data_IF_857131795176
#
_entry.id   IF_857131795176
#
_cell.length_a   1.000
_cell.length_b   1.000
_cell.length_c   1.000
_cell.angle_alpha   90.00
_cell.angle_beta   90.00
_cell.angle_gamma   90.00
#
_symmetry.space_group_name_H-M   'P 1'
#
loop_
_entity.id
_entity.type
_entity.pdbx_description
1 polymer ?
#
# COMPACT_ATOMS: atom_id res chain seq x y z
N UNK A 1 -22.21 -15.83 1.07
CA UNK A 1 -20.40 -15.25 1.65
C UNK A 1 -19.62 -16.26 3.01
N UNK A 2 -18.39 -16.13 2.30
CA UNK A 2 -17.46 -17.18 2.75
C UNK A 2 -17.05 -16.31 4.20
N UNK A 3 -16.93 -16.52 5.46
CA UNK A 3 -16.60 -15.71 6.52
C UNK A 3 -14.94 -15.86 6.37
N UNK A 4 -14.35 -14.62 5.85
CA UNK A 4 -13.61 -14.40 5.34
C UNK A 4 -12.53 -14.16 6.96
N UNK A 5 -11.25 -14.68 7.45
CA UNK A 5 -10.63 -14.95 8.46
C UNK A 5 -9.07 -14.02 8.39
N UNK A 6 -9.04 -13.45 9.24
CA UNK A 6 -7.34 -12.73 9.01
C UNK A 6 -7.12 -12.74 10.63
N UNK A 7 -5.79 -13.27 10.77
CA UNK A 7 -5.34 -13.30 12.23
C UNK A 7 -4.28 -12.66 12.68
N UNK A 8 -4.15 -11.35 11.35
CA UNK A 8 -3.17 -10.23 11.86
C UNK A 8 -3.67 -9.23 12.22
N UNK A 9 -5.16 -9.32 12.19
CA UNK A 9 -6.00 -8.09 12.80
C UNK A 9 -6.73 -8.10 14.26
N UNK A 10 -7.18 -7.56 15.21
CA UNK A 10 -8.16 -7.75 16.51
C UNK A 10 -9.28 -7.02 15.46
N UNK A 11 -9.94 -6.22 14.97
CA UNK A 11 -10.96 -5.65 14.42
C UNK A 11 -12.24 -6.34 14.32
N UNK A 12 -13.02 -6.29 14.02
CA UNK A 12 -14.36 -7.17 14.00
C UNK A 12 -14.73 -6.77 12.66
N UNK A 13 -14.23 -6.71 11.59
CA UNK A 13 -14.51 -6.18 10.20
C UNK A 13 -15.82 -7.31 9.75
N UNK A 14 -16.04 -7.96 9.82
CA UNK A 14 -16.88 -8.93 9.85
C UNK A 14 -18.54 -8.30 10.05
N UNK A 15 -18.22 -7.64 11.41
CA UNK A 15 -19.18 -6.87 12.11
C UNK A 15 -19.76 -5.39 11.22
N UNK A 16 -19.04 -4.94 11.27
CA UNK A 16 -18.79 -3.30 11.18
C UNK A 16 -17.53 -3.29 9.78
N UNK A 17 -17.50 -2.36 9.29
CA UNK A 17 -16.59 -1.96 7.56
C UNK A 17 -16.26 -0.69 7.83
N UNK A 18 -15.12 0.36 7.39
CA UNK A 18 -15.04 1.69 7.08
C UNK A 18 -15.13 1.65 5.45
N UNK A 19 -16.02 2.86 5.88
CA UNK A 19 -16.11 2.93 3.76
C UNK A 19 -15.73 4.12 3.44
N UNK A 20 -15.12 5.23 4.39
CA UNK A 20 -14.18 6.67 3.81
C UNK A 20 -13.55 7.08 5.71
N UNK A 21 -12.40 7.67 5.23
CA UNK A 21 -11.77 8.83 6.11
C UNK A 21 -11.42 9.48 5.96
N UNK A 22 -11.24 10.57 6.66
CA UNK A 22 -11.16 12.21 6.87
C UNK A 22 -10.26 12.57 7.29
N UNK A 23 -8.50 12.66 7.20
CA UNK A 23 -6.92 12.98 7.83
C UNK A 23 -7.75 14.69 8.02
N UNK A 24 -7.36 15.35 8.65
CA UNK A 24 -6.74 16.44 9.03
C UNK A 24 -5.09 16.55 10.06
N UNK A 25 -3.82 15.93 9.67
CA UNK A 25 -2.86 15.98 9.77
C UNK A 25 -1.98 17.13 9.93
N UNK A 26 -1.04 17.41 11.00
CA UNK A 26 0.02 18.06 11.05
C UNK A 26 1.48 17.09 11.34
N UNK A 27 2.41 17.21 10.43
CA UNK A 27 3.91 16.72 10.68
C UNK A 27 4.75 17.75 11.46
N UNK A 28 5.23 16.95 12.07
CA UNK A 28 6.00 17.77 13.40
C UNK A 28 7.48 17.33 12.91
N UNK A 29 7.94 17.57 12.47
CA UNK A 29 9.17 17.20 12.72
C UNK A 29 10.16 17.30 14.04
N UNK A 30 10.32 18.00 14.56
CA UNK A 30 10.84 18.36 15.32
C UNK A 30 10.45 17.47 16.71
N UNK A 31 9.53 17.09 17.00
CA UNK A 31 9.06 15.63 17.69
C UNK A 31 9.06 14.81 16.93
N UNK A 32 9.54 14.70 15.51
CA UNK A 32 9.02 13.08 14.86
C UNK A 32 7.92 12.24 15.36
N UNK A 33 6.58 13.42 14.85
CA UNK A 33 5.15 12.67 14.60
C UNK A 33 4.41 13.24 13.94
N UNK A 34 3.37 12.60 13.63
CA UNK A 34 2.09 13.49 13.38
C UNK A 34 0.81 13.89 14.08
N UNK A 35 0.62 14.92 14.03
CA UNK A 35 -0.16 15.50 15.12
C UNK A 35 -2.17 15.44 14.60
N UNK A 36 -3.09 15.23 15.15
CA UNK A 36 -4.60 15.54 14.14
C UNK A 36 -5.37 15.06 14.48
N UNK A 37 -5.86 14.80 13.08
CA UNK A 37 -7.47 14.40 13.61
C UNK A 37 -8.00 12.90 12.55
N UNK A 38 -8.98 12.20 12.77
CA UNK A 38 -8.62 11.05 12.02
C UNK A 38 -10.39 10.50 11.98
N UNK A 39 -11.37 11.17 11.04
CA UNK A 39 -13.10 10.47 11.25
C UNK A 39 -13.04 9.02 10.24
N UNK A 40 -13.41 8.02 10.78
CA UNK A 40 -13.92 7.09 10.48
C UNK A 40 -15.18 6.80 10.20
N UNK A 41 -15.89 7.29 8.90
CA UNK A 41 -17.18 6.90 8.48
C UNK A 41 -17.56 5.61 8.63
N UNK A 42 -18.65 4.33 9.12
CA UNK A 42 -18.17 3.04 9.40
C UNK A 42 -19.66 2.89 8.80
N UNK A 43 -19.74 1.69 8.22
CA UNK A 43 -21.44 0.88 8.22
C UNK A 43 -21.43 -0.27 8.94
N UNK A 44 -22.44 -0.38 9.59
CA UNK A 44 -23.00 -1.64 10.45
C UNK A 44 -23.34 -2.67 9.36
N UNK A 45 -22.40 -3.93 9.11
CA UNK A 45 -23.09 -5.27 8.27
C UNK A 45 -23.98 -6.13 9.13
N UNK A 46 -23.31 -6.44 10.88
CA UNK A 46 -24.28 -7.42 11.49
C UNK A 46 -24.60 -6.44 12.82
N UNK A 47 -25.74 -6.75 13.40
CA UNK A 47 -26.07 -6.58 14.35
C UNK A 47 -24.83 -7.06 15.70
N UNK A 48 -24.37 -6.04 16.46
CA UNK A 48 -23.03 -6.07 17.19
C UNK A 48 -23.26 -5.05 18.20
N UNK A 49 -22.88 -5.59 19.72
CA UNK A 49 -22.12 -4.31 20.62
C UNK A 49 -20.80 -3.78 20.68
N UNK A 50 -19.87 -4.07 19.66
CA UNK A 50 -18.63 -3.17 20.10
C UNK A 50 -18.42 -3.20 18.89
N UNK A 51 -17.57 -2.00 18.69
CA UNK A 51 -16.46 -1.79 17.36
C UNK A 51 -15.04 -2.12 17.75
N UNK A 52 -14.33 -2.80 17.06
CA UNK A 52 -12.87 -2.90 18.00
C UNK A 52 -11.85 -2.71 16.50
N UNK A 53 -11.00 -2.03 16.66
CA UNK A 53 -10.19 -0.75 15.58
C UNK A 53 -8.71 -1.45 16.25
N UNK A 54 -7.64 -2.28 15.14
CA UNK A 54 -6.30 -1.80 15.10
C UNK A 54 -5.92 -0.88 15.95
N UNK A 55 -4.73 -0.85 16.84
CA UNK A 55 -4.08 0.20 17.31
C UNK A 55 -2.54 0.19 17.74
N UNK A 56 -1.74 0.73 17.64
CA UNK A 56 -0.22 1.02 17.90
C UNK A 56 0.18 1.95 19.21
N UNK A 57 1.09 2.35 19.48
CA UNK A 57 1.59 3.29 20.36
C UNK A 57 1.30 4.61 20.44
N UNK A 58 0.04 5.22 19.71
CA UNK A 58 -0.26 5.74 19.53
C UNK A 58 -1.01 6.95 20.39
N UNK A 59 -0.77 8.37 21.04
CA UNK A 59 -1.67 8.80 22.03
C UNK A 59 -2.46 9.21 21.81
N UNK A 60 -4.01 8.54 21.82
CA UNK A 60 -5.35 9.27 21.68
C UNK A 60 -6.11 10.28 22.81
N UNK A 61 -6.26 11.43 22.51
CA UNK A 61 -6.29 12.73 23.25
C UNK A 61 -7.62 12.78 23.46
N UNK A 62 -8.79 12.32 22.18
CA UNK A 62 -10.33 12.18 22.55
C UNK A 62 -10.72 11.17 21.49
N UNK A 63 -11.62 10.83 22.09
CA UNK A 63 -12.82 9.94 21.05
C UNK A 63 -14.12 10.20 20.58
N UNK A 64 -14.75 10.94 20.06
CA UNK A 64 -16.19 10.89 19.71
C UNK A 64 -16.62 9.56 18.86
N UNK A 65 -17.74 9.41 19.35
CA UNK A 65 -18.71 8.09 18.73
C UNK A 65 -20.21 8.97 18.06
N UNK A 66 -20.09 9.23 16.87
CA UNK A 66 -21.55 10.32 16.52
C UNK A 66 -21.63 11.57 17.26
N UNK A 67 -20.75 12.25 17.15
CA UNK A 67 -20.02 13.02 17.89
C UNK A 67 -20.20 13.32 19.44
N UNK A 68 -20.45 12.54 20.09
CA UNK A 68 -20.68 12.46 21.32
C UNK A 68 -19.50 11.83 21.83
N UNK A 69 -18.92 12.98 23.06
CA UNK A 69 -17.70 12.39 23.80
C UNK A 69 -17.94 10.42 24.08
N UNK A 70 -16.63 9.45 23.99
CA UNK A 70 -16.89 7.93 24.50
C UNK A 70 -15.56 7.83 24.55
N UNK A 71 -15.73 6.80 25.93
CA UNK A 71 -14.60 6.39 26.43
C UNK A 71 -14.57 4.93 25.26
N UNK A 72 -12.73 4.58 25.13
CA UNK A 72 -13.15 3.82 25.00
C UNK A 72 -11.55 2.50 25.35
N UNK A 73 -11.76 1.02 26.05
CA UNK A 73 -11.12 0.08 26.79
C UNK A 73 -9.83 -0.34 25.43
N UNK A 74 -8.39 -0.06 25.67
CA UNK A 74 -7.43 -1.20 25.17
C UNK A 74 -7.57 -2.27 25.78
N UNK A 75 -6.92 -3.16 24.80
CA UNK A 75 -6.25 -4.32 24.91
C UNK A 75 -5.48 -5.18 24.19
N UNK A 76 -4.73 -6.10 24.08
CA UNK A 76 -3.54 -6.63 23.43
C UNK A 76 -3.88 -8.00 23.46
N UNK A 77 -3.46 -8.85 21.95
CA UNK A 77 -3.82 -10.09 21.61
C UNK A 77 -2.48 -10.52 21.48
N UNK A 78 -1.58 -11.45 21.72
CA UNK A 78 0.01 -11.61 21.54
C UNK A 78 0.12 -12.03 20.30
N UNK A 79 0.95 -11.70 19.33
CA UNK A 79 1.65 -11.75 18.15
C UNK A 79 0.37 -10.47 17.08
N UNK A 80 -0.67 -10.79 17.48
CA UNK A 80 -1.74 -9.65 16.18
C UNK A 80 -0.92 -8.40 16.65
N UNK A 81 -1.43 -8.02 18.09
CA UNK A 81 -0.78 -6.70 18.56
C UNK A 81 -2.06 -6.44 19.47
N UNK A 82 -2.06 -4.32 19.75
CA UNK A 82 -3.19 -3.94 20.77
C UNK A 82 -4.36 -3.46 19.38
N UNK A 83 -5.12 -3.24 20.23
CA UNK A 83 -6.56 -3.02 19.84
C UNK A 83 -7.37 -1.75 20.66
N UNK A 84 -8.87 -1.16 20.55
CA UNK A 84 -8.95 -0.38 20.62
C UNK A 84 -10.51 -0.82 20.77
N UNK A 85 -11.34 -0.90 21.99
CA UNK A 85 -12.72 -1.36 21.76
C UNK A 85 -13.93 -0.32 22.58
N UNK A 86 -14.57 0.07 21.19
CA UNK A 86 -15.62 0.90 22.11
C UNK A 86 -17.00 0.17 22.04
N UNK A 87 -17.90 0.26 23.18
CA UNK A 87 -19.04 -0.24 23.16
C UNK A 87 -20.42 0.04 23.09
N UNK A 88 -21.18 -0.49 22.74
CA UNK A 88 -22.21 0.14 22.09
C UNK A 88 -23.70 -0.53 21.86
N UNK A 89 -24.15 -0.70 20.86
CA UNK A 89 -25.28 -1.10 20.26
C UNK A 89 -25.33 -0.66 18.68
N UNK A 90 -25.21 -1.58 17.94
CA UNK A 90 -24.91 -0.89 16.32
C UNK A 90 -25.48 -2.25 15.16
N UNK A 91 -26.90 -1.43 15.22
CA UNK A 91 -27.75 -2.26 14.41
C UNK A 91 -27.34 -2.76 12.48
N UNK A 92 -27.66 -3.34 11.96
CA UNK A 92 -26.98 -3.73 10.88
C UNK A 92 -27.46 -2.72 9.85
N UNK A 93 -27.06 -2.17 8.79
CA UNK A 93 -27.17 -1.42 7.79
C UNK A 93 -27.66 0.32 8.53
N UNK A 94 -26.87 0.25 9.90
CA UNK A 94 -27.16 1.59 10.00
C UNK A 94 -25.42 1.87 9.86
N UNK A 95 -25.24 3.65 9.47
CA UNK A 95 -23.96 3.95 9.28
C UNK A 95 -23.64 5.10 10.76
N UNK A 96 -22.55 5.47 11.05
CA UNK A 96 -22.22 6.41 11.86
C UNK A 96 -20.60 7.04 12.34
N UNK A 97 -20.15 7.75 12.58
CA UNK A 97 -18.88 8.07 12.54
C UNK A 97 -17.81 8.02 13.90
N UNK A 98 -17.11 8.16 13.67
CA UNK A 98 -15.65 7.63 15.26
C UNK A 98 -14.96 9.11 14.59
N UNK A 99 -14.67 10.29 15.30
CA UNK A 99 -13.68 10.44 15.67
C UNK A 99 -12.27 10.90 16.41
N UNK A 100 -11.29 10.47 16.39
CA UNK A 100 -10.05 10.45 16.99
C UNK A 100 -9.70 12.24 17.07
N UNK A 101 -9.18 12.09 17.94
CA UNK A 101 -8.04 13.38 17.79
C UNK A 101 -6.63 12.81 18.74
N UNK A 102 -5.51 12.49 18.06
CA UNK A 102 -4.39 12.12 18.57
C UNK A 102 -3.00 12.40 17.77
N UNK A 103 -1.83 11.87 18.29
CA UNK A 103 -0.77 11.86 17.96
C UNK A 103 -0.14 10.35 17.37
N UNK A 104 0.90 10.24 16.42
CA UNK A 104 1.66 9.13 16.33
C UNK A 104 2.88 8.95 17.64
N UNK A 105 3.17 7.95 17.64
CA UNK A 105 4.69 7.67 18.52
C UNK A 105 5.81 8.45 17.61
N UNK A 106 6.83 8.63 18.15
CA UNK A 106 8.10 8.77 17.41
C UNK A 106 8.68 8.03 17.24
N UNK A 107 8.52 6.33 17.57
CA UNK A 107 8.69 5.00 16.84
C UNK A 107 7.48 4.26 16.37
N UNK A 108 6.36 4.68 15.87
CA UNK A 108 5.33 4.78 15.21
C UNK A 108 6.09 3.55 13.85
N UNK A 109 5.79 2.35 13.67
CA UNK A 109 6.55 1.56 12.60
C UNK A 109 5.99 1.67 11.51
N UNK A 110 5.34 2.56 11.12
CA UNK A 110 4.68 2.72 9.86
C UNK A 110 5.23 3.90 9.24
N UNK A 111 6.26 4.92 10.39
CA UNK A 111 6.94 6.04 9.76
C UNK A 111 8.33 6.13 10.08
N UNK A 112 9.37 6.63 8.35
CA UNK A 112 10.13 7.17 8.96
C UNK A 112 10.68 8.63 9.51
N UNK A 113 11.19 9.05 10.40
CA UNK A 113 11.60 10.40 9.95
C UNK A 113 13.27 10.17 9.89
N UNK A 114 13.60 10.87 8.43
CA UNK A 114 14.81 11.39 8.33
C UNK A 114 15.48 12.64 8.47
N UNK A 115 16.87 12.25 9.39
CA UNK A 115 17.38 14.07 9.82
C UNK A 115 17.76 14.32 8.30
N UNK A 116 17.68 15.70 8.21
CA UNK A 116 18.77 16.47 6.94
C UNK A 116 19.55 15.47 6.41
N UNK A 117 20.46 15.75 7.45
CA UNK A 117 21.63 14.91 7.44
C UNK A 117 21.93 13.72 6.46
N UNK A 118 21.46 12.82 6.31
CA UNK A 118 20.76 11.42 6.13
C UNK A 118 20.09 11.93 4.82
N UNK A 119 19.25 12.85 4.33
CA UNK A 119 18.97 12.96 2.66
C UNK A 119 19.98 13.13 1.77
N UNK A 120 19.82 12.72 0.63
CA UNK A 120 20.61 13.39 -0.26
C UNK A 120 21.32 14.79 -0.69
N UNK A 121 20.37 16.15 -0.29
CA UNK A 121 20.37 17.13 -0.58
C UNK A 121 21.14 17.60 0.40
N UNK A 122 20.87 17.19 1.83
CA UNK A 122 21.88 17.58 3.47
C UNK A 122 20.63 18.83 3.55
N UNK A 123 19.67 18.77 3.08
CA UNK A 123 18.63 21.22 2.95
C UNK A 123 17.96 20.27 4.60
N UNK A 124 17.32 19.42 3.98
CA UNK A 124 15.78 19.40 5.07
C UNK A 124 15.64 18.17 5.35
N UNK A 125 14.80 17.93 6.84
CA UNK A 125 14.39 16.47 7.06
C UNK A 125 13.42 15.44 6.31
N UNK A 126 13.22 14.72 6.25
CA UNK A 126 12.31 13.75 5.29
C UNK A 126 11.47 12.87 5.85
N UNK A 127 10.31 12.66 5.51
CA UNK A 127 9.74 11.72 6.30
C UNK A 127 8.88 10.72 4.96
N UNK A 128 8.65 9.64 5.60
CA UNK A 128 7.87 8.41 4.55
C UNK A 128 7.45 7.48 5.32
N UNK A 129 5.89 7.02 4.40
CA UNK A 129 5.40 5.68 5.65
C UNK A 129 5.25 4.55 4.96
N UNK A 130 5.77 3.42 5.39
CA UNK A 130 5.66 1.75 5.19
C UNK A 130 4.28 1.63 6.03
N UNK A 131 3.69 0.78 5.07
CA UNK A 131 2.12 0.37 6.01
C UNK A 131 1.80 -0.74 5.86
N UNK A 132 2.63 -1.74 4.90
CA UNK A 132 2.40 -3.08 4.63
C UNK A 132 3.44 -3.74 5.69
N UNK A 133 2.94 -4.82 6.12
CA UNK A 133 1.57 -5.53 6.13
C UNK A 133 0.65 -5.05 7.13
N UNK A 134 0.64 -4.65 8.37
CA UNK A 134 0.05 -4.37 9.56
C UNK A 134 0.72 -2.67 10.28
N UNK A 135 1.47 -2.25 9.55
CA UNK A 135 1.65 -1.05 10.42
C UNK A 135 0.53 0.15 10.31
N UNK A 136 -0.32 0.12 9.31
CA UNK A 136 -1.35 1.24 9.30
C UNK A 136 -1.84 1.50 10.78
N UNK A 137 -1.87 0.73 11.58
CA UNK A 137 -2.53 0.81 13.28
C UNK A 137 -1.11 1.74 13.86
N UNK A 138 -0.33 2.04 12.92
CA UNK A 138 0.81 2.66 14.16
C UNK A 138 0.88 4.38 13.65
N UNK A 139 0.00 4.36 12.26
CA UNK A 139 -0.28 5.34 11.63
C UNK A 139 -1.90 6.29 11.69
N UNK A 140 -2.65 5.48 12.41
CA UNK A 140 -4.00 5.94 12.33
C UNK A 140 -4.73 4.73 13.17
N UNK A 141 -5.68 4.54 14.18
CA UNK A 141 -6.69 3.39 14.63
C UNK A 141 -7.66 3.22 13.56
N UNK A 142 -8.09 2.00 13.15
CA UNK A 142 -8.24 1.55 11.73
C UNK A 142 -8.39 0.00 12.05
N UNK A 143 -9.26 -0.36 11.05
CA UNK A 143 -9.53 -1.69 10.93
C UNK A 143 -8.00 -2.13 9.83
N UNK A 144 -6.94 -2.95 10.57
CA UNK A 144 -5.88 -2.55 9.64
C UNK A 144 -5.85 -4.14 9.16
N UNK A 145 -6.58 -4.09 8.33
CA UNK A 145 -6.73 -5.75 7.52
C UNK A 145 -6.64 -5.06 6.34
N UNK A 146 -6.11 -6.41 4.95
CA UNK A 146 -6.85 -5.94 3.83
C UNK A 146 -8.00 -6.46 3.45
N UNK A 147 -8.81 -7.16 4.10
CA UNK A 147 -9.95 -7.09 3.94
C UNK A 147 -11.27 -6.08 3.47
N UNK A 148 -10.73 -4.79 4.25
CA UNK A 148 -11.18 -3.74 4.33
C UNK A 148 -11.04 -2.52 3.43
N UNK A 149 -11.68 -2.25 2.52
CA UNK A 149 -11.32 -0.71 1.44
C UNK A 149 -12.28 0.25 1.54
N UNK A 150 -11.41 1.35 1.54
CA UNK A 150 -12.25 2.61 2.30
C UNK A 150 -11.66 3.52 1.22
N UNK A 151 -12.23 4.68 0.83
CA UNK A 151 -11.84 6.15 0.32
C UNK A 151 -11.14 6.79 1.06
N UNK A 152 -10.17 7.68 0.89
CA UNK A 152 -10.32 8.90 1.89
C UNK A 152 -9.84 10.16 1.24
N UNK A 153 -9.95 11.21 2.42
CA UNK A 153 -9.54 12.41 2.08
C UNK A 153 -8.75 12.91 3.24
N UNK A 154 -7.53 13.49 2.52
CA UNK A 154 -6.37 13.92 3.38
C UNK A 154 -6.67 15.54 3.69
N UNK A 155 -6.18 16.40 4.57
CA UNK A 155 -5.50 17.86 4.44
C UNK A 155 -4.41 17.44 5.71
N UNK A 156 -3.42 17.60 4.71
CA UNK A 156 -1.91 17.53 5.36
C UNK A 156 -1.28 19.12 5.10
N UNK A 157 -0.76 19.34 6.85
CA UNK A 157 0.28 20.32 6.84
C UNK A 157 1.65 20.00 7.30
N UNK A 158 2.09 20.87 6.36
CA UNK A 158 4.36 20.53 7.01
C UNK A 158 4.44 22.00 6.56
N UNK A 159 6.04 22.21 7.13
CA UNK A 159 6.53 23.27 6.98
C UNK A 159 6.35 23.89 5.58
N UNK A 160 7.23 24.97 5.40
CA UNK A 160 7.20 26.08 3.70
C UNK A 160 8.28 25.24 3.56
N UNK A 161 8.46 25.14 2.20
CA UNK A 161 9.57 24.56 1.54
C UNK A 161 9.47 23.23 1.33
N UNK A 162 8.52 22.66 1.80
CA UNK A 162 8.75 21.19 1.72
C UNK A 162 7.36 21.10 0.87
N UNK A 163 7.43 19.73 -0.05
CA UNK A 163 6.36 19.08 -0.50
C UNK A 163 5.61 18.28 0.39
N UNK A 164 4.18 17.85 0.49
CA UNK A 164 3.44 16.75 0.79
C UNK A 164 2.96 15.87 -0.44
N UNK A 165 2.91 14.43 -0.13
CA UNK A 165 2.47 13.47 -1.49
C UNK A 165 1.94 12.13 -0.81
N UNK A 166 1.00 11.97 -0.86
CA UNK A 166 0.24 10.68 -0.45
C UNK A 166 -0.43 9.67 -1.82
N UNK A 167 -0.53 8.54 -1.20
CA UNK A 167 -1.80 7.44 -1.91
C UNK A 167 -2.64 8.07 -2.72
N UNK A 168 -2.65 9.07 -3.50
CA UNK A 168 -4.37 9.81 -3.68
C UNK A 168 -3.54 11.27 -4.53
N UNK A 169 -4.89 11.40 -5.63
CA UNK A 169 -4.27 12.51 -6.54
C UNK A 169 -4.77 14.17 -5.39
N UNK A 170 -3.89 14.54 -5.60
CA UNK A 170 -3.82 16.27 -4.91
C UNK A 170 -4.89 17.09 -5.70
N UNK A 171 -5.96 17.68 -4.89
CA UNK A 171 -6.77 18.35 -5.83
C UNK A 171 -6.96 19.92 -6.49
N UNK A 172 -5.83 19.83 -6.75
CA UNK A 172 -4.51 21.04 -7.10
C UNK A 172 -4.01 20.96 -8.36
N UNK A 173 -3.97 22.84 -9.17
CA UNK A 173 -3.04 22.82 -10.13
C UNK A 173 -1.12 22.56 -9.25
N UNK A 174 -0.54 21.42 -9.83
CA UNK A 174 0.68 20.81 -10.88
C UNK A 174 1.15 20.72 -8.94
N UNK A 175 1.26 20.86 -7.85
CA UNK A 175 1.50 20.43 -6.68
C UNK A 175 1.66 21.67 -5.64
N UNK A 176 0.94 22.80 -5.89
CA UNK A 176 1.17 23.75 -5.08
C UNK A 176 0.01 23.98 -3.71
N UNK A 177 0.55 24.18 -2.56
CA UNK A 177 -0.31 24.46 -1.53
C UNK A 177 -1.44 24.97 -1.26
N UNK A 178 -2.27 24.50 -0.68
CA UNK A 178 -4.05 25.02 -0.93
C UNK A 178 -4.22 26.62 0.02
N UNK A 179 -3.52 26.52 1.08
CA UNK A 179 -3.48 28.16 1.63
C UNK A 179 -2.26 27.67 2.48
N UNK A 180 -1.51 28.61 2.80
CA UNK A 180 -0.81 29.37 3.94
C UNK A 180 -1.77 29.54 5.49
N UNK A 181 -1.51 28.39 6.13
CA UNK A 181 -2.06 28.11 7.42
C UNK A 181 -1.33 28.86 8.50
N UNK A 182 -1.47 29.91 8.98
CA UNK A 182 -0.91 30.65 10.18
C UNK A 182 -1.03 29.65 11.34
N UNK A 183 -0.32 28.65 11.78
CA UNK A 183 -0.33 28.88 13.36
C UNK A 183 0.29 29.48 14.16
N UNK A 184 -0.55 29.84 14.65
CA UNK A 184 0.17 30.83 15.72
C UNK A 184 0.78 31.96 15.58
N UNK A 185 0.14 32.51 14.22
CA UNK A 185 0.31 33.93 13.72
C UNK A 185 1.75 34.08 12.92
N UNK A 186 2.22 32.51 12.03
CA UNK A 186 3.31 32.60 11.31
C UNK A 186 3.46 31.99 10.01
N UNK A 187 3.39 32.26 8.86
CA UNK A 187 3.20 31.52 7.70
C UNK A 187 4.18 30.92 7.80
N UNK A 188 5.03 29.90 8.22
CA UNK A 188 5.70 28.93 8.63
C UNK A 188 5.18 27.83 7.68
N UNK A 189 4.02 27.04 7.42
CA UNK A 189 3.27 26.24 6.93
C UNK A 189 2.45 26.05 5.75
N UNK A 190 1.99 25.35 5.24
CA UNK A 190 1.56 25.13 3.86
C UNK A 190 1.17 23.80 4.11
N UNK A 191 -0.49 24.10 3.65
CA UNK A 191 -1.43 22.43 3.60
C UNK A 191 -1.79 22.16 2.51
N UNK A 192 -1.90 20.67 2.34
CA UNK A 192 -2.30 20.05 0.65
C UNK A 192 -3.30 19.05 1.14
N UNK A 193 -4.40 19.00 0.11
CA UNK A 193 -5.64 18.34 0.38
C UNK A 193 -5.59 17.34 -0.80
N UNK A 194 -5.80 16.07 -0.68
CA UNK A 194 -5.87 14.91 -0.90
C UNK A 194 -6.74 14.24 -1.34
N UNK A 195 -7.17 13.12 -2.40
CA UNK A 195 -8.52 12.84 -2.90
C UNK A 195 -8.03 11.24 -2.94
N UNK A 196 -8.26 10.10 -2.36
CA UNK A 196 -8.14 8.74 -2.92
C UNK A 196 -9.66 8.21 -3.24
N UNK A 197 -10.01 8.03 -4.38
CA UNK A 197 -11.81 7.94 -4.33
C UNK A 197 -12.04 6.59 -5.05
N UNK A 198 -11.17 6.05 -4.96
CA UNK A 198 -10.61 4.22 -5.44
C UNK A 198 -10.78 3.97 -4.01
N UNK A 199 -11.50 3.37 -3.08
CA UNK A 199 -11.43 2.22 -2.10
C UNK A 199 -10.30 1.33 -2.09
N UNK A 200 -9.15 1.52 -0.95
CA UNK A 200 -8.33 0.77 -0.93
C UNK A 200 -8.38 0.11 0.68
N UNK A 201 -7.38 -0.97 0.79
CA UNK A 201 -7.08 -1.53 1.73
C UNK A 201 -5.79 -0.35 2.90
N UNK A 202 -5.93 -0.51 4.04
CA UNK A 202 -5.20 0.42 5.08
C UNK A 202 -4.16 0.47 4.79
N UNK A 203 -3.50 -0.98 4.05
CA UNK A 203 -1.54 -1.23 3.94
C UNK A 203 -1.26 -0.28 3.14
N UNK A 204 -2.21 0.55 1.88
CA UNK A 204 -2.07 1.62 0.50
C UNK A 204 -2.08 2.67 1.28
N UNK A 205 -2.45 2.78 2.88
CA UNK A 205 -1.97 4.23 2.93
C UNK A 205 -0.48 4.74 3.31
N UNK A 206 -0.31 5.88 2.17
CA UNK A 206 1.15 6.30 1.89
C UNK A 206 0.86 8.17 2.42
N UNK A 207 2.42 8.35 3.11
CA UNK A 207 2.58 10.07 2.76
C UNK A 207 4.03 9.93 2.89
N UNK A 208 4.44 11.21 1.97
CA UNK A 208 5.78 11.37 2.18
C UNK A 208 6.14 12.98 2.29
N UNK A 209 6.86 13.66 3.23
CA UNK A 209 7.16 14.72 3.33
C UNK A 209 8.30 15.37 2.88
N UNK A 210 8.84 16.05 1.95
CA UNK A 210 10.62 16.37 2.12
C UNK A 210 10.74 17.46 1.07
N UNK A 211 12.09 17.65 0.96
CA UNK A 211 12.13 19.11 -0.30
C UNK A 211 12.42 17.91 -1.29
N UNK A 212 11.28 17.91 -2.12
CA UNK A 212 10.88 17.42 -3.44
C UNK A 212 10.42 17.83 -4.27
N UNK A 213 11.00 17.66 -5.98
CA UNK A 213 10.86 18.37 -6.89
C UNK A 213 10.65 17.31 -8.13
N UNK A 214 9.69 17.62 -8.93
CA UNK A 214 8.99 16.90 -9.76
C UNK A 214 9.61 17.20 -11.14
N UNK A 215 9.56 15.56 -12.04
CA UNK A 215 9.59 15.79 -13.71
C UNK A 215 8.55 14.85 -13.91
N UNK A 216 8.04 15.72 -15.05
CA UNK A 216 6.47 14.59 -16.06
C UNK A 216 7.32 13.49 -16.72
N UNK A 217 7.24 12.44 -16.91
CA UNK A 217 7.48 11.71 -17.67
C UNK A 217 6.54 11.37 -18.61
N UNK A 218 5.25 11.51 -18.84
CA UNK A 218 4.19 11.78 -19.62
C UNK A 218 2.49 12.46 -18.96
N UNK A 219 1.65 12.64 -19.42
CA UNK A 219 0.84 13.14 -19.42
C UNK A 219 0.18 12.62 -17.80
N UNK A 220 0.23 11.76 -17.36
CA UNK A 220 -0.38 10.46 -16.18
C UNK A 220 0.70 10.04 -15.39
N UNK A 221 1.78 10.55 -15.40
CA UNK A 221 3.30 10.20 -15.11
C UNK A 221 4.41 11.05 -14.85
N UNK A 222 4.63 11.66 -13.40
CA UNK A 222 5.78 12.06 -12.91
C UNK A 222 6.68 11.01 -12.34
N UNK A 223 8.59 11.76 -11.91
CA UNK A 223 8.91 11.15 -10.98
C UNK A 223 9.34 12.85 -9.81
N UNK A 224 9.09 12.05 -8.08
CA UNK A 224 9.59 12.93 -7.88
C UNK A 224 10.17 12.57 -7.19
N UNK A 225 11.42 13.48 -6.30
CA UNK A 225 12.96 13.35 -5.62
C UNK A 225 13.20 14.29 -5.22
N UNK A 226 14.29 14.37 -4.37
CA UNK A 226 15.12 15.39 -4.12
C UNK A 226 15.94 15.86 -5.51
N UNK A 227 15.82 17.50 -5.22
CA UNK A 227 16.71 17.95 -6.03
C UNK A 227 17.76 17.63 -7.01
N UNK A 228 18.84 17.27 -6.63
CA UNK A 228 20.05 16.40 -6.67
C UNK A 228 20.00 14.65 -7.52
N UNK A 229 18.53 14.28 -7.16
CA UNK A 229 18.33 13.38 -7.74
C UNK A 229 17.53 13.39 -9.17
N UNK A 230 16.33 14.06 -9.53
CA UNK A 230 14.97 14.03 -9.91
C UNK A 230 15.35 14.19 -11.60
N UNK A 231 16.60 14.26 -12.17
CA UNK A 231 17.14 14.41 -13.48
C UNK A 231 17.81 12.95 -13.99
N UNK A 232 18.29 12.63 -12.89
CA UNK A 232 18.82 11.15 -12.89
C UNK A 232 17.72 9.85 -12.69
N UNK A 233 16.80 10.32 -12.22
CA UNK A 233 15.57 9.21 -12.02
C UNK A 233 14.62 9.43 -12.96
N UNK A 234 15.05 10.35 -13.42
CA UNK A 234 13.77 10.73 -14.38
C UNK A 234 14.04 10.02 -16.09
N UNK A 235 15.49 10.26 -16.25
CA UNK A 235 16.22 9.43 -17.33
C UNK A 235 16.41 8.15 -17.11
N UNK A 236 16.25 7.51 -15.91
CA UNK A 236 16.11 6.46 -15.78
C UNK A 236 14.74 5.15 -15.94
N UNK A 237 13.62 6.28 -15.15
CA UNK A 237 12.27 5.87 -14.84
C UNK A 237 11.35 6.03 -16.69
N UNK A 238 12.28 6.57 -17.71
CA UNK A 238 11.25 7.46 -19.20
C UNK A 238 10.54 6.23 -19.73
N UNK A 239 10.70 5.03 -19.57
CA UNK A 239 9.81 3.57 -20.23
C UNK A 239 8.87 3.80 -19.63
N UNK A 240 8.27 4.11 -18.42
CA UNK A 240 7.05 4.03 -17.44
C UNK A 240 5.75 4.07 -18.15
N UNK A 241 5.86 4.95 -18.63
CA UNK A 241 4.23 4.89 -19.98
C UNK A 241 4.21 4.11 -20.55
N UNK A 242 5.31 3.75 -21.03
CA UNK A 242 4.89 2.45 -22.23
C UNK A 242 4.93 0.96 -21.39
N UNK A 243 5.61 0.98 -20.38
CA UNK A 243 5.03 -0.35 -19.45
C UNK A 243 4.36 -0.06 -18.50
N UNK A 244 3.25 1.17 -18.68
CA UNK A 244 1.69 1.15 -18.08
C UNK A 244 0.68 1.07 -19.05
N UNK A 245 0.94 1.30 -20.71
CA UNK A 245 -0.05 1.15 -21.45
C UNK A 245 0.69 -0.80 -21.94
N UNK A 246 1.40 -1.18 -21.52
CA UNK A 246 1.16 -2.67 -22.03
C UNK A 246 0.69 -3.18 -20.82
N UNK A 247 0.77 -2.97 -19.53
CA UNK A 247 0.34 -3.43 -18.59
C UNK A 247 -1.37 -3.36 -18.64
N UNK A 248 -1.96 -2.11 -19.50
CA UNK A 248 -3.76 -1.69 -19.63
C UNK A 248 -3.58 -2.14 -20.60
N UNK A 249 -3.09 -2.57 -21.67
CA UNK A 249 -3.38 -3.74 -22.53
C UNK A 249 -3.25 -5.20 -22.15
N UNK A 250 -2.35 -5.76 -20.73
CA UNK A 250 -3.01 -6.86 -20.79
C UNK A 250 -3.82 -7.20 -19.76
N UNK A 251 -4.45 -6.13 -18.37
CA UNK A 251 -5.14 -5.91 -17.72
C UNK A 251 -6.25 -5.56 -17.39
N UNK A 252 -6.84 -4.56 -18.88
CA UNK A 252 -7.59 -3.27 -18.79
C UNK A 252 -7.23 -2.30 -18.42
N UNK A 253 -8.46 -1.28 -18.23
CA UNK A 253 -8.17 -0.06 -17.97
C UNK A 253 -7.45 0.38 -16.28
N UNK A 254 -7.14 1.32 -17.04
CA UNK A 254 -6.16 2.03 -15.50
C UNK A 254 -6.73 2.94 -14.71
N UNK A 255 -7.32 2.32 -13.67
CA UNK A 255 -8.52 3.16 -13.00
C UNK A 255 -7.96 4.08 -11.66
N UNK A 256 -6.95 4.42 -11.85
CA UNK A 256 -6.21 5.07 -10.75
C UNK A 256 -5.48 6.89 -10.72
N UNK A 257 -6.25 6.84 -12.40
CA UNK A 257 -5.77 8.28 -13.01
C UNK A 257 -4.31 8.63 -13.32
N UNK A 258 -3.37 8.69 -12.70
CA UNK A 258 -2.00 9.11 -12.65
C UNK A 258 -1.23 7.84 -11.76
N UNK A 259 -0.19 7.44 -12.28
CA UNK A 259 0.68 7.02 -11.75
C UNK A 259 2.06 7.35 -11.80
N UNK A 260 2.26 8.54 -10.49
CA UNK A 260 3.58 8.92 -10.04
C UNK A 260 4.38 7.97 -9.19
N UNK A 261 5.61 8.43 -9.12
CA UNK A 261 6.55 7.69 -8.56
C UNK A 261 7.91 8.79 -8.05
N UNK A 262 8.42 8.31 -6.78
CA UNK A 262 8.49 9.36 -5.23
C UNK A 262 10.29 8.04 -5.14
N UNK A 263 11.42 9.10 -5.44
CA UNK A 263 12.95 8.29 -4.92
C UNK A 263 13.08 8.64 -3.53
N UNK A 264 12.70 7.40 -2.91
CA UNK A 264 12.63 7.70 -1.89
C UNK A 264 14.15 7.82 -0.99
N UNK A 265 14.86 8.22 0.25
CA UNK A 265 16.16 7.86 0.74
C UNK A 265 16.28 6.42 0.46
N UNK A 266 17.94 6.26 0.49
CA UNK A 266 18.27 4.50 1.11
C UNK A 266 18.46 4.12 2.25
N UNK A 267 17.26 4.71 3.04
CA UNK A 267 17.05 3.77 3.94
C UNK A 267 15.66 2.69 3.64
N UNK A 268 15.30 3.24 2.66
CA UNK A 268 13.99 2.44 2.15
C UNK A 268 14.52 1.17 1.77
N UNK A 269 13.85 -0.12 2.84
CA UNK A 269 14.32 -1.25 3.28
C UNK A 269 13.75 -2.02 1.74
N UNK A 270 12.64 -1.67 1.20
CA UNK A 270 12.34 -2.67 -0.34
C UNK A 270 12.72 -1.96 -1.36
N UNK A 271 12.63 -2.81 -2.53
CA UNK A 271 12.63 -2.67 -3.93
C UNK A 271 11.91 -1.64 -4.45
N UNK A 272 10.23 -1.45 -4.02
CA UNK A 272 9.35 -1.03 -4.38
C UNK A 272 7.95 -1.07 -3.19
N UNK A 273 7.29 0.00 -3.06
CA UNK A 273 5.67 0.02 -2.62
C UNK A 273 4.85 0.46 -3.18
N UNK A 274 3.52 -0.37 -3.75
CA UNK A 274 2.75 -0.21 -4.83
C UNK A 274 1.36 1.02 -4.40
N UNK A 275 2.14 1.84 -3.26
CA UNK A 275 1.23 2.90 -3.09
C UNK A 275 0.56 3.31 -4.29
N UNK A 276 -1.23 3.70 -4.42
CA UNK A 276 -1.78 4.15 -5.74
C UNK A 276 -1.50 5.16 -5.87
N UNK A 277 -1.55 5.54 -7.12
CA UNK A 277 -1.19 7.04 -7.40
C UNK A 277 -0.01 7.55 -7.22
N UNK A 278 1.26 6.92 -6.20
CA UNK A 278 2.24 7.44 -5.39
C UNK A 278 3.29 6.46 -5.65
N UNK A 279 3.70 5.61 -6.41
CA UNK A 279 4.70 4.32 -6.28
C UNK A 279 6.01 4.54 -5.34
N UNK A 280 6.46 4.52 -4.26
CA UNK A 280 7.48 4.62 -3.78
C UNK A 280 9.03 3.75 -4.27
N UNK A 281 9.61 3.65 -4.70
CA UNK A 281 10.99 3.48 -5.31
C UNK A 281 12.62 3.71 -4.28
N UNK A 282 13.39 2.66 -3.82
CA UNK A 282 14.43 2.50 -3.91
C UNK A 282 15.43 3.39 -4.60
N UNK A 283 15.99 4.39 -4.56
CA UNK A 283 17.36 4.77 -5.22
C UNK A 283 18.18 3.90 -5.54
N UNK A 284 18.38 2.14 -5.00
CA UNK A 284 19.28 1.42 -5.69
C UNK A 284 19.14 1.29 -6.88
N UNK A 285 17.72 1.17 -7.20
CA UNK A 285 17.04 0.41 -8.75
C UNK A 285 17.65 1.69 -10.13
N UNK A 286 18.40 2.96 -9.41
CA UNK A 286 18.78 3.84 -10.08
C UNK A 286 20.29 3.31 -10.79
N UNK A 287 20.58 2.75 -11.75
CA UNK A 287 21.70 1.93 -12.37
C UNK A 287 22.02 2.44 -13.15
N UNK A 288 21.85 3.36 -13.78
CA UNK A 288 21.72 4.52 -14.75
C UNK A 288 22.07 3.74 -16.43
N UNK A 289 21.35 2.84 -16.52
CA UNK A 289 21.23 1.85 -17.66
C UNK A 289 20.13 0.96 -17.77
N UNK A 290 19.35 1.63 -16.81
CA UNK A 290 17.42 0.69 -16.58
C UNK A 290 17.85 -0.75 -16.50
N UNK A 291 18.85 -1.35 -16.14
CA UNK A 291 18.37 -2.77 -15.91
C UNK A 291 17.77 -3.24 -14.97
N UNK A 292 17.47 -1.84 -13.86
CA UNK A 292 17.12 -2.93 -12.86
C UNK A 292 15.08 -1.87 -12.61
N UNK A 293 14.56 -1.60 -14.12
CA UNK A 293 13.47 -0.87 -13.80
C UNK A 293 12.35 -2.06 -14.15
N UNK A 294 12.96 -3.34 -13.72
CA UNK A 294 12.17 -4.19 -13.52
C UNK A 294 10.70 -4.16 -12.54
N UNK A 295 11.56 -3.76 -11.12
CA UNK A 295 10.67 -3.57 -10.64
C UNK A 295 9.51 -1.96 -10.48
N UNK A 296 9.64 -1.39 -11.63
CA UNK A 296 8.96 -0.40 -11.90
C UNK A 296 7.27 -1.20 -12.89
N UNK A 297 7.77 -1.94 -13.75
CA UNK A 297 6.75 -2.78 -14.44
C UNK A 297 6.14 -4.05 -13.33
N UNK A 298 6.57 -4.05 -11.76
CA UNK A 298 5.56 -4.98 -10.96
C UNK A 298 5.29 -3.76 -10.10
N UNK A 299 5.45 -2.83 -10.04
CA UNK A 299 4.60 -1.77 -9.10
C UNK A 299 3.72 -1.36 -10.20
N UNK A 300 3.61 -1.51 -11.32
CA UNK A 300 2.57 -0.83 -12.33
C UNK A 300 1.46 -2.00 -12.08
N UNK A 301 2.44 -3.38 -12.10
CA UNK A 301 1.07 -4.44 -12.57
C UNK A 301 0.70 -4.87 -10.74
N UNK A 302 0.53 -4.24 -9.47
CA UNK A 302 -0.32 -4.19 -8.60
C UNK A 302 -1.09 -3.05 -9.04
N UNK A 303 -1.02 -2.43 -9.68
CA UNK A 303 -2.47 -1.46 -10.09
C UNK A 303 -3.47 -2.15 -10.26
N UNK A 304 -3.53 -3.47 -10.72
CA UNK A 304 -4.63 -4.60 -10.86
C UNK A 304 -4.56 -5.87 -9.83
N UNK A 305 -3.35 -6.11 -9.34
CA UNK A 305 -2.87 -6.96 -8.37
C UNK A 305 -2.36 -6.68 -7.32
N UNK A 306 -3.44 -6.61 -6.50
CA UNK A 306 -3.07 -6.09 -4.94
C UNK A 306 -3.78 -4.89 -5.14
N UNK A 307 -4.05 -4.35 -5.67
CA UNK A 307 -4.28 -2.73 -5.18
C UNK A 307 -6.03 -2.91 -5.73
N UNK A 308 -6.48 -3.05 -6.68
CA UNK A 308 -7.76 -3.17 -7.29
C UNK A 308 -8.44 -4.85 -7.11
N UNK A 309 -7.89 -5.80 -7.66
CA UNK A 309 -7.95 -7.14 -6.36
C UNK A 309 -6.79 -7.57 -5.50
N UNK A 310 -7.48 -7.15 -4.35
CA UNK A 310 -6.43 -7.56 -3.16
C UNK A 310 -6.81 -9.27 -2.33
N UNK A 311 -5.92 -9.67 -1.66
CA UNK A 311 -5.68 -10.42 -0.99
C UNK A 311 -6.69 -10.48 0.19
N UNK A 312 -7.40 -11.29 0.52
CA UNK A 312 -8.20 -10.72 2.15
C UNK A 312 -7.67 -11.12 3.20
N UNK A 313 -6.63 -11.50 3.53
CA UNK A 313 -5.70 -11.85 4.31
C UNK A 313 -3.97 -11.84 4.15
N UNK A 314 -3.25 -11.64 4.66
CA UNK A 314 -2.36 -12.60 4.47
C UNK A 314 -1.49 -13.57 4.41
N UNK A 315 -2.69 -14.51 4.33
CA UNK A 315 -2.31 -15.54 4.23
C UNK A 315 -2.69 -16.13 2.97
N UNK A 316 -3.34 -15.52 2.34
CA UNK A 316 -3.65 -15.51 0.66
C UNK A 316 -2.69 -14.19 -0.18
N UNK A 317 -1.60 -13.65 0.61
CA UNK A 317 -1.01 -12.83 -0.12
C UNK A 317 -0.30 -12.94 -1.47
N UNK A 318 0.00 -14.19 -1.78
CA UNK A 318 0.31 -14.58 -3.23
C UNK A 318 -0.50 -14.04 -4.15
N UNK A 319 -1.83 -14.00 -3.65
CA UNK A 319 -2.48 -13.40 -4.64
C UNK A 319 -2.51 -12.37 -5.72
N UNK A 320 -2.00 -11.43 -4.75
CA UNK A 320 -1.51 -10.20 -5.01
C UNK A 320 0.46 -10.62 -5.59
N UNK A 321 1.17 -10.98 -5.05
CA UNK A 321 2.93 -10.92 -5.37
C UNK A 321 3.06 -12.26 -6.70
N UNK A 322 1.98 -13.17 -6.56
CA UNK A 322 2.42 -14.00 -7.87
C UNK A 322 1.58 -13.91 -9.22
N UNK A 323 0.58 -12.89 -8.77
CA UNK A 323 -0.37 -12.64 -10.40
C UNK A 323 0.66 -10.49 -10.22
N UNK A 324 1.04 -10.13 -9.86
CA UNK A 324 2.05 -9.14 -9.68
C UNK A 324 3.45 -9.87 -10.80
N UNK A 325 3.89 -10.41 -10.20
CA UNK A 325 5.09 -11.13 -10.28
C UNK A 325 4.70 -11.67 -12.22
N UNK A 326 4.00 -12.34 -12.04
CA UNK A 326 3.51 -13.34 -13.84
C UNK A 326 3.22 -12.16 -14.56
N UNK A 327 2.63 -11.35 -14.22
CA UNK A 327 2.49 -9.98 -15.33
C UNK A 327 3.89 -8.69 -14.95
N UNK A 328 4.28 -8.52 -14.60
CA UNK A 328 5.61 -7.98 -14.52
C UNK A 328 6.24 -8.17 -15.46
N UNK A 329 6.44 -10.17 -15.79
CA UNK A 329 7.64 -10.37 -16.69
C UNK A 329 6.63 -10.71 -18.36
N UNK A 330 5.41 -11.02 -18.20
CA UNK A 330 4.66 -10.78 -19.52
C UNK A 330 4.59 -8.73 -19.90
N UNK A 331 4.89 -8.45 -19.23
CA UNK A 331 5.72 -6.74 -19.51
C UNK A 331 6.59 -6.63 -20.24
N UNK A 332 7.62 -7.35 -19.51
CA UNK A 332 9.08 -7.61 -19.56
C UNK A 332 9.39 -7.98 -20.96
N UNK A 333 8.02 -9.22 -21.12
CA UNK A 333 8.49 -9.98 -22.48
C UNK A 333 7.57 -9.48 -23.60
N UNK A 334 6.70 -8.41 -23.47
CA UNK A 334 6.59 -7.49 -24.45
C UNK A 334 7.65 -6.51 -25.01
N UNK A 335 8.34 -6.04 -23.95
CA UNK A 335 9.46 -4.82 -24.33
C UNK A 335 10.56 -5.40 -24.88
N UNK A 336 11.66 -6.83 -24.37
CA UNK A 336 12.35 -7.68 -24.57
C UNK A 336 12.34 -8.45 -25.46
N UNK A 337 10.97 -9.16 -25.79
CA UNK A 337 10.55 -10.52 -26.19
C UNK A 337 10.29 -12.08 -25.51
N UNK A 338 9.62 -12.98 -26.14
CA UNK A 338 9.14 -13.76 -24.99
C UNK A 338 10.39 -14.78 -24.46
N UNK A 339 11.57 -14.85 -24.90
CA UNK A 339 12.83 -15.01 -24.61
C UNK A 339 13.54 -14.47 -22.82
N UNK A 340 13.04 -13.30 -22.82
CA UNK A 340 13.41 -12.88 -22.34
C UNK A 340 12.52 -12.50 -20.81
N UNK A 341 11.50 -12.88 -21.41
CA UNK A 341 10.12 -13.12 -20.03
C UNK A 341 10.49 -14.86 -19.41
N UNK A 342 11.04 -15.91 -20.24
CA UNK A 342 11.23 -17.30 -19.85
C UNK A 342 12.80 -17.38 -18.94
N UNK A 343 13.41 -16.36 -19.56
CA UNK A 343 14.66 -15.99 -18.19
C UNK A 343 14.36 -15.42 -17.23
N UNK A 344 13.30 -14.99 -17.08
CA UNK A 344 13.22 -14.07 -15.82
C UNK A 344 11.90 -15.00 -14.91
N UNK A 345 11.54 -16.14 -15.93
CA UNK A 345 10.92 -16.79 -15.01
C UNK A 345 12.11 -18.13 -14.52
N UNK A 346 13.11 -18.17 -15.07
CA UNK A 346 13.84 -19.09 -15.11
C UNK A 346 15.30 -18.65 -14.01
N UNK A 347 15.47 -17.33 -13.68
CA UNK A 347 16.68 -16.33 -12.56
C UNK A 347 15.10 -16.73 -11.45
N UNK A 348 13.93 -16.31 -11.39
CA UNK A 348 13.00 -16.21 -10.36
C UNK A 348 12.98 -17.81 -9.60
N UNK A 349 12.80 -19.13 -10.19
CA UNK A 349 12.98 -20.22 -9.98
C UNK A 349 14.38 -20.40 -9.15
N UNK A 350 15.46 -20.51 -10.12
CA UNK A 350 17.05 -21.08 -9.76
C UNK A 350 17.03 -19.87 -8.46
N UNK A 351 17.02 -18.84 -8.99
CA UNK A 351 17.99 -17.68 -8.10
C UNK A 351 17.21 -17.24 -7.04
N UNK A 352 15.97 -17.45 -6.98
CA UNK A 352 15.12 -16.95 -5.66
C UNK A 352 14.61 -17.99 -4.79
N UNK A 353 13.72 -18.76 -5.54
CA UNK A 353 12.87 -19.65 -4.99
C UNK A 353 13.14 -21.20 -4.64
N UNK A 354 14.33 -21.41 -5.16
CA UNK A 354 14.92 -22.62 -4.74
C UNK A 354 15.97 -22.64 -3.60
N UNK A 355 16.27 -21.22 -3.81
CA UNK A 355 17.43 -20.64 -2.85
C UNK A 355 16.96 -20.50 -1.22
N UNK A 356 15.84 -19.81 -1.35
CA UNK A 356 14.90 -19.69 -0.30
C UNK A 356 14.60 -21.11 0.60
N UNK A 357 13.76 -22.13 -0.72
CA UNK A 357 12.95 -23.34 -0.34
C UNK A 357 14.45 -24.52 0.60
N UNK A 358 15.40 -24.50 -0.36
CA UNK A 358 16.54 -25.63 0.33
C UNK A 358 17.51 -24.82 1.18
N UNK A 359 17.75 -23.44 1.08
CA UNK A 359 18.73 -22.83 1.86
C UNK A 359 18.58 -22.01 3.26
N UNK A 360 17.35 -21.23 3.20
CA UNK A 360 16.75 -20.75 4.07
C UNK A 360 15.77 -21.44 4.90
N UNK A 361 15.27 -22.09 4.29
CA UNK A 361 14.02 -23.17 4.99
C UNK A 361 14.47 -24.14 4.67
N UNK A 362 13.38 -25.31 4.61
CA UNK A 362 13.16 -26.52 4.21
C UNK A 362 12.07 -26.73 3.19
N UNK A 363 12.33 -27.66 2.66
CA UNK A 363 10.80 -28.18 1.87
C UNK A 363 9.84 -28.61 2.59
N UNK A 364 9.64 -28.96 3.72
CA UNK A 364 8.54 -29.15 4.81
C UNK A 364 7.78 -27.95 5.47
N UNK A 365 9.00 -26.78 5.64
CA UNK A 365 8.66 -25.67 6.57
C UNK A 365 7.45 -25.38 5.78
N UNK A 366 6.20 -25.06 7.13
CA UNK A 366 5.33 -24.28 6.85
C UNK A 366 5.59 -22.98 5.66
N UNK A 367 5.86 -21.97 5.77
CA UNK A 367 6.18 -20.80 4.93
C UNK A 367 6.97 -21.27 3.42
N UNK A 368 6.97 -22.48 3.15
CA UNK A 368 7.30 -22.90 1.68
C UNK A 368 5.63 -23.03 1.10
N UNK A 369 5.00 -23.02 1.96
CA UNK A 369 3.71 -22.88 0.92
C UNK A 369 3.01 -22.13 0.29
N UNK A 370 2.24 -22.05 -0.51
CA UNK A 370 1.66 -20.81 -1.26
C UNK A 370 0.45 -19.96 -0.64
N UNK A 371 -0.18 -20.73 0.56
CA UNK A 371 -1.23 -20.51 1.19
C UNK A 371 -0.44 -20.70 2.26
N UNK A 372 -0.19 -19.48 3.25
CA UNK A 372 1.40 -19.51 5.09
C UNK A 372 -0.14 -19.70 5.77
N UNK A 373 0.19 -20.27 7.11
CA UNK A 373 -0.05 -20.58 8.10
C UNK A 373 0.23 -19.35 8.97
N UNK A 374 -0.91 -18.24 9.33
CA UNK A 374 -0.59 -17.03 10.44
C UNK A 374 -0.81 -17.09 12.10
N UNK A 375 -1.58 -18.17 11.96
CA UNK A 375 -1.71 -18.41 13.58
C UNK A 375 -0.99 -18.22 14.15
N UNK A 376 -0.83 -16.76 15.34
CA UNK A 376 0.33 -17.07 15.87
C UNK A 376 1.90 -16.44 15.45
N UNK A 377 1.39 -16.18 13.93
CA UNK A 377 2.67 -15.73 13.63
C UNK A 377 2.64 -13.90 13.51
N UNK A 378 3.95 -13.58 13.07
CA UNK A 378 4.13 -12.02 12.64
C UNK A 378 4.36 -12.11 11.17
N UNK A 379 2.93 -11.23 10.63
CA UNK A 379 3.16 -11.29 9.19
C UNK A 379 4.49 -10.73 8.42
N UNK A 380 4.98 -9.81 9.14
CA UNK A 380 6.52 -9.50 8.83
C UNK A 380 7.64 -10.46 8.69
N UNK A 381 7.45 -11.75 9.33
CA UNK A 381 8.28 -12.86 9.63
C UNK A 381 8.04 -14.11 8.70
N UNK A 382 7.27 -14.03 8.18
CA UNK A 382 6.79 -15.10 7.05
C UNK A 382 7.21 -14.29 5.39
N UNK A 383 7.62 -12.85 5.18
CA UNK A 383 7.76 -12.26 4.21
C UNK A 383 9.17 -12.96 3.61
N UNK A 384 9.14 -13.09 2.39
CA UNK A 384 9.45 -14.14 1.53
C UNK A 384 9.40 -13.98 -0.28
N UNK A 385 10.12 -14.58 -0.43
CA UNK A 385 10.50 -14.50 -2.14
C UNK A 385 9.47 -15.92 -2.66
N UNK A 386 8.59 -16.54 -1.45
CA UNK A 386 7.84 -17.94 -1.95
C UNK A 386 6.95 -17.41 -2.76
N UNK A 387 5.54 -16.50 -1.77
CA UNK A 387 4.79 -15.98 -2.06
C UNK A 387 4.85 -15.26 -4.22
N UNK A 388 5.94 -14.47 -4.25
CA UNK A 388 6.27 -13.95 -5.84
C UNK A 388 6.50 -15.24 -6.55
N UNK A 389 7.37 -16.25 -6.13
CA UNK A 389 7.93 -17.00 -7.15
C UNK A 389 7.16 -17.74 -7.49
N UNK A 390 6.20 -18.58 -6.59
CA UNK A 390 5.81 -19.74 -6.39
C UNK A 390 4.57 -19.69 -7.01
N UNK A 391 4.14 -18.46 -6.79
CA UNK A 391 2.49 -17.98 -7.36
C UNK A 391 2.67 -17.62 -9.21
N UNK A 392 3.91 -16.84 -9.23
CA UNK A 392 4.19 -16.62 -10.77
C UNK A 392 4.29 -17.81 -11.29
N UNK A 393 5.01 -19.01 -10.89
CA UNK A 393 5.48 -20.63 -11.65
C UNK A 393 4.36 -20.99 -11.27
N UNK A 394 2.87 -21.11 -10.94
CA UNK A 394 1.50 -21.61 -10.63
C UNK A 394 0.75 -21.30 -12.05
N UNK A 395 1.16 -19.89 -12.32
CA UNK A 395 0.43 -19.03 -13.24
C UNK A 395 0.79 -19.40 -14.96
N UNK A 396 2.14 -19.42 -14.44
CA UNK A 396 3.01 -19.91 -16.14
C UNK A 396 2.61 -21.17 -16.72
N UNK A 397 2.47 -22.10 -15.33
CA UNK A 397 2.16 -23.68 -15.42
C UNK A 397 0.71 -23.65 -16.25
N UNK A 398 -0.28 -23.21 -15.90
CA UNK A 398 -1.61 -22.96 -15.59
C UNK A 398 -2.08 -22.42 -17.24
N UNK A 399 -0.79 -21.32 -17.54
CA UNK A 399 -0.76 -20.79 -18.84
C UNK A 399 -0.52 -21.94 -19.97
N UNK A 400 1.14 -22.52 -19.54
CA UNK A 400 1.43 -23.52 -20.38
C UNK A 400 0.95 -24.79 -20.61
N UNK A 401 -0.64 -25.03 -19.56
CA UNK A 401 -1.60 -26.36 -19.80
C UNK A 401 -2.52 -25.92 -20.42
N UNK A 402 -3.04 -24.05 -20.69
CA UNK A 402 -3.96 -23.93 -21.66
C UNK A 402 -3.14 -23.78 -22.91
N UNK A 403 -2.31 -23.89 -23.08
CA UNK A 403 -1.35 -23.60 -24.33
C UNK A 403 -2.11 -22.95 -25.42
N UNK A 404 -2.60 -21.42 -24.29
CA UNK A 404 -3.28 -20.73 -25.27
C UNK A 404 -3.34 -18.87 -24.79
N UNK A 405 -1.95 -18.75 -24.77
CA UNK A 405 -1.59 -17.31 -24.33
C UNK A 405 -2.51 -16.46 -24.59
N UNK A 406 -3.10 -15.98 -25.95
CA UNK A 406 -3.91 -14.66 -25.99
C UNK A 406 -5.18 -15.08 -25.00
N UNK A 407 -5.95 -16.72 -24.88
CA UNK A 407 -6.92 -16.68 -23.83
C UNK A 407 -6.93 -16.68 -22.08
N UNK A 408 -5.01 -16.79 -22.48
CA UNK A 408 -4.59 -16.61 -20.99
C UNK A 408 -5.26 -15.00 -20.63
N UNK A 409 -4.47 -13.93 -21.50
CA UNK A 409 -4.57 -13.31 -21.51
C UNK A 409 -6.05 -12.12 -21.02
N UNK A 410 -7.05 -13.09 -21.92
CA UNK A 410 -8.33 -12.66 -21.67
C UNK A 410 -9.03 -12.87 -20.20
N UNK A 411 -8.93 -14.46 -19.66
CA UNK A 411 -8.74 -14.93 -18.33
C UNK A 411 -7.95 -13.81 -17.19
N UNK A 412 -6.84 -12.97 -17.19
CA UNK A 412 -6.39 -12.06 -16.51
C UNK A 412 -7.03 -10.86 -16.84
N UNK A 413 -8.01 -10.41 -17.85
CA UNK A 413 -8.74 -9.37 -17.45
C UNK A 413 -10.35 -9.68 -16.88
N UNK A 414 -10.65 -11.07 -17.38
CA UNK A 414 -12.00 -11.60 -16.85
C UNK A 414 -11.74 -11.22 -14.98
N UNK A 415 -10.64 -11.95 -14.79
CA UNK A 415 -10.54 -12.17 -13.32
C UNK A 415 -10.34 -10.67 -12.00
N UNK A 416 -9.41 -9.56 -13.42
CA UNK A 416 -9.23 -8.26 -12.52
C UNK A 416 -11.33 -7.48 -13.03
N UNK A 417 -11.60 -8.11 -13.88
CA UNK A 417 -13.12 -7.36 -13.66
C UNK A 417 -14.63 -7.76 -12.93
N UNK A 418 -13.57 -9.45 -12.20
CA UNK A 418 -15.04 -10.09 -11.39
C UNK A 418 -14.92 -9.55 -9.87
N UNK A 419 -13.66 -9.03 -9.83
CA UNK A 419 -12.77 -8.91 -8.55
C UNK A 419 -12.54 -7.74 -8.00
N UNK A 420 -12.78 -6.83 -8.85
CA UNK A 420 -12.29 -5.31 -8.92
C UNK A 420 -13.30 -4.52 -7.82
N UNK A 421 -12.29 -3.80 -7.00
CA UNK A 421 -12.65 -3.24 -5.63
C UNK A 421 -13.12 -4.12 -4.69
N UNK A 422 -12.54 -5.69 -4.47
CA UNK A 422 -13.17 -6.61 -3.92
C UNK A 422 -11.87 -7.38 -2.92
N UNK A 423 -11.63 -7.64 -1.96
CA UNK A 423 -10.83 -8.66 -1.18
C UNK A 423 -11.33 -10.24 -1.42
N UNK A 424 -10.43 -10.80 -1.82
CA UNK A 424 -10.57 -12.17 -2.16
C UNK A 424 -10.10 -13.65 -1.31
N UNK A 425 -10.08 -14.57 -0.98
CA UNK A 425 -9.93 -15.49 -0.98
C UNK A 425 -9.16 -16.72 -1.81
N UNK A 426 -8.26 -17.41 -1.62
CA UNK A 426 -7.59 -18.35 -2.62
C UNK A 426 -8.74 -19.59 -3.52
N UNK A 427 -10.17 -19.50 -2.38
CA UNK A 427 -10.93 -20.44 -2.71
C UNK A 427 -11.60 -20.03 -3.65
N UNK A 428 -12.22 -18.42 -3.44
CA UNK A 428 -12.72 -17.96 -4.61
C UNK A 428 -11.68 -17.73 -5.93
N UNK A 429 -10.90 -17.68 -5.87
CA UNK A 429 -9.87 -17.49 -7.16
C UNK A 429 -9.47 -19.14 -7.73
N UNK A 430 -10.14 -20.10 -7.26
CA UNK A 430 -10.72 -21.35 -7.80
C UNK A 430 -11.74 -21.38 -8.44
N UNK A 431 -12.65 -21.02 -7.90
CA UNK A 431 -13.87 -20.78 -8.30
C UNK A 431 -14.09 -19.99 -9.08
N UNK A 432 -13.53 -19.37 -10.26
CA UNK A 432 -13.37 -18.57 -11.25
C UNK A 432 -14.58 -19.34 -12.03
N UNK A 433 -15.37 -19.47 -11.92
CA UNK A 433 -16.49 -20.21 -13.04
C UNK A 433 -16.61 -19.18 -14.50
#
# INVERSE_FOLDING_TARGET
MVQIRDPNTCANFNEITIENINFDWFVDFERTRIVGAAILNYRVLKDTDKIILDISDQTICSIKLNGKKCKARSGEIPLVGKYLLIDGQFSSGKKGKIEFQYSTSSSASALQFVESSLTADRTHPFLYSQCQQIHAKSLVPCMDTPAVKQTYTANITVPKGMQCLMSAVLLEDEGRPINNREINGSEQFVQFNFLQKVPIPSYLFAIVVGALVKRDISKRCAVWAEPSMVDIAHKEFEETEKMLEIATELMGEYRWGRFDMIVLPPFFSFGGMENPCMTFVTPTIIAGDRSLTTVVAHEIAHSWTGNLVTNASWEHFWLNEGFTEFVEYKILGKIFGEQFRLFMHLSGWEDHLRMCIYETFHPEHPFTRLIVPLDGQCADDVFSPIPYQKGAALLLLLEQRLGDPPRFEQFLRSYINKFAYRSIVTDEWMDVN
#
